data_IF_101950276952
#
_entry.id   IF_101950276952
#
_cell.length_a   1.000
_cell.length_b   1.000
_cell.length_c   1.000
_cell.angle_alpha   90.00
_cell.angle_beta   90.00
_cell.angle_gamma   90.00
#
_symmetry.space_group_name_H-M   'P 1'
#
loop_
_entity.id
_entity.type
_entity.pdbx_description
1 polymer ?
#
# COMPACT_ATOMS: atom_id res chain seq x y z
N UNK A 1 -31.24 -12.28 7.21
CA UNK A 1 -30.57 -12.04 6.09
C UNK A 1 -30.06 -11.18 5.91
N UNK A 2 -28.61 -11.08 6.34
CA UNK A 2 -27.90 -10.37 6.25
C UNK A 2 -27.51 -9.92 4.53
N UNK A 3 -28.09 -8.79 3.70
CA UNK A 3 -28.02 -8.53 2.62
C UNK A 3 -26.65 -8.15 2.24
N UNK A 4 -26.27 -9.26 1.66
CA UNK A 4 -24.57 -9.35 1.59
C UNK A 4 -24.11 -9.05 0.01
N UNK A 5 -25.37 -8.31 -0.89
CA UNK A 5 -25.11 -7.92 -1.90
C UNK A 5 -25.26 -6.32 -1.74
N UNK A 6 -25.88 -5.72 -0.70
CA UNK A 6 -25.23 -4.23 -1.02
C UNK A 6 -24.22 -4.25 0.12
N UNK A 7 -23.45 -4.73 0.78
CA UNK A 7 -22.81 -5.05 1.39
C UNK A 7 -20.90 -5.16 0.45
N UNK A 8 -21.40 -5.69 -0.86
CA UNK A 8 -20.24 -5.85 -1.91
C UNK A 8 -20.78 -4.78 -2.72
N UNK A 9 -21.54 -4.44 -3.28
CA UNK A 9 -21.70 -2.97 -3.53
C UNK A 9 -21.22 -1.70 -2.69
N UNK A 10 -21.61 -1.71 -1.64
CA UNK A 10 -20.56 -0.79 -0.63
C UNK A 10 -19.39 -0.45 -0.87
N UNK A 11 -18.54 -1.99 -0.52
CA UNK A 11 -16.84 -2.03 -0.81
C UNK A 11 -16.60 -2.20 -1.61
N UNK A 12 -17.14 -2.76 -2.86
CA UNK A 12 -16.19 -2.69 -3.92
C UNK A 12 -16.75 -1.64 -5.53
N UNK A 13 -17.74 -1.65 -4.90
CA UNK A 13 -18.49 -0.05 -6.15
C UNK A 13 -18.29 1.21 -5.42
N UNK A 14 -19.30 1.63 -4.27
CA UNK A 14 -19.51 2.98 -3.94
C UNK A 14 -18.17 3.51 -3.15
N UNK A 15 -17.44 2.44 -2.36
CA UNK A 15 -16.16 3.07 -1.72
C UNK A 15 -15.45 3.84 -2.67
N UNK A 16 -14.66 2.72 -3.62
CA UNK A 16 -13.17 3.50 -4.23
C UNK A 16 -13.80 4.20 -5.00
N UNK A 17 -14.81 4.88 -5.76
CA UNK A 17 -14.95 6.39 -6.14
C UNK A 17 -15.11 7.14 -4.59
N UNK A 18 -15.75 7.48 -3.92
CA UNK A 18 -16.02 8.18 -2.71
C UNK A 18 -14.40 8.73 -2.27
N UNK A 19 -14.02 7.00 -2.49
CA UNK A 19 -12.09 7.25 -1.44
C UNK A 19 -11.44 8.24 -3.03
N UNK A 20 -11.15 8.10 -4.31
CA UNK A 20 -10.68 8.76 -4.69
C UNK A 20 -10.90 10.12 -4.82
N UNK A 21 -12.56 10.11 -4.92
CA UNK A 21 -12.91 11.75 -5.43
C UNK A 21 -12.47 12.44 -4.03
N UNK A 22 -12.39 11.98 -2.89
CA UNK A 22 -11.88 12.93 -1.07
C UNK A 22 -10.65 12.63 -1.84
N UNK A 23 -9.53 12.32 -1.89
CA UNK A 23 -8.15 11.51 -2.00
C UNK A 23 -7.60 12.85 -2.90
N UNK A 24 -8.58 13.54 -3.98
CA UNK A 24 -8.22 14.37 -5.33
C UNK A 24 -8.73 16.06 -4.62
N UNK A 25 -10.18 15.53 -4.49
CA UNK A 25 -10.83 17.09 -3.88
C UNK A 25 -10.02 17.64 -2.61
N UNK A 26 -9.89 16.81 -2.12
CA UNK A 26 -9.42 17.38 -0.36
C UNK A 26 -7.91 17.95 -0.38
N UNK A 27 -7.21 17.01 -1.52
CA UNK A 27 -5.94 16.96 -1.57
C UNK A 27 -5.60 18.04 -2.31
N UNK A 28 -6.47 18.67 -3.55
CA UNK A 28 -6.52 19.77 -4.10
C UNK A 28 -6.33 21.35 -2.94
N UNK A 29 -7.49 20.88 -2.35
CA UNK A 29 -7.88 21.64 -1.59
C UNK A 29 -6.84 22.29 -0.29
N UNK A 30 -6.12 21.35 0.60
CA UNK A 30 -5.60 21.40 1.14
C UNK A 30 -3.61 21.87 0.01
N UNK A 31 -3.72 21.42 -0.85
CA UNK A 31 -2.91 21.90 -1.54
C UNK A 31 -2.76 23.51 -2.13
N UNK A 32 -3.85 23.69 -2.01
CA UNK A 32 -4.15 25.47 -2.46
C UNK A 32 -4.26 26.85 -1.04
N UNK A 33 -5.21 25.82 0.21
CA UNK A 33 -5.38 26.50 0.96
C UNK A 33 -4.51 26.43 2.16
N UNK A 34 -3.44 25.44 2.58
CA UNK A 34 -2.73 24.82 4.09
C UNK A 34 -1.93 24.22 2.92
N UNK A 35 -0.79 24.83 2.32
CA UNK A 35 0.22 24.94 1.37
C UNK A 35 1.46 24.33 2.71
N UNK A 36 1.57 24.74 4.00
CA UNK A 36 2.68 24.46 4.84
C UNK A 36 2.23 23.10 5.64
N UNK A 37 1.11 22.64 5.91
CA UNK A 37 0.84 21.01 6.02
C UNK A 37 1.17 19.86 5.04
N UNK A 38 1.35 20.52 3.87
CA UNK A 38 1.46 19.89 2.97
C UNK A 38 3.25 19.43 3.05
N UNK A 39 3.61 18.54 3.52
CA UNK A 39 5.42 18.14 3.60
C UNK A 39 5.26 16.98 4.11
N UNK A 40 6.70 16.38 4.44
CA UNK A 40 6.65 15.01 4.56
C UNK A 40 6.45 14.73 6.33
N UNK A 41 6.34 15.87 7.29
CA UNK A 41 7.01 15.56 8.55
C UNK A 41 7.67 15.14 9.11
N UNK A 42 9.24 15.42 8.83
CA UNK A 42 9.98 14.44 9.14
C UNK A 42 10.50 14.66 10.37
N UNK A 43 10.74 13.48 11.05
CA UNK A 43 11.37 13.08 12.41
C UNK A 43 12.84 12.51 12.57
N UNK A 44 13.13 12.93 11.46
CA UNK A 44 14.60 12.55 11.40
C UNK A 44 15.48 13.33 12.23
N UNK A 45 15.48 14.78 12.07
CA UNK A 45 16.24 15.32 13.00
C UNK A 45 16.18 15.13 14.91
N UNK A 46 15.29 14.14 15.48
CA UNK A 46 15.05 14.13 16.44
C UNK A 46 15.47 13.03 16.81
N UNK A 47 15.97 11.60 15.61
CA UNK A 47 16.47 10.56 16.42
C UNK A 47 16.35 9.90 14.64
N UNK A 48 18.01 9.55 14.08
CA UNK A 48 18.65 9.15 12.58
C UNK A 48 18.33 7.77 12.74
N UNK A 49 19.43 7.29 13.53
CA UNK A 49 19.63 5.77 13.78
C UNK A 49 18.54 4.63 13.33
N UNK A 50 17.71 4.85 14.36
CA UNK A 50 16.43 3.51 14.24
C UNK A 50 15.54 4.13 12.98
N UNK A 51 15.41 5.44 12.81
CA UNK A 51 14.79 5.96 11.23
C UNK A 51 15.30 5.29 9.68
N UNK A 52 16.74 5.36 9.62
CA UNK A 52 17.46 4.56 9.06
C UNK A 52 17.17 3.53 8.41
N UNK A 53 17.03 2.78 9.48
CA UNK A 53 16.94 1.38 9.43
C UNK A 53 15.75 0.96 9.15
N UNK A 54 14.49 1.75 9.73
CA UNK A 54 13.15 1.59 9.70
C UNK A 54 12.57 2.19 8.36
N UNK A 55 12.94 3.64 7.92
CA UNK A 55 12.25 4.13 6.67
C UNK A 55 13.12 3.58 5.11
N UNK A 56 14.26 3.57 5.63
CA UNK A 56 15.11 3.21 3.91
C UNK A 56 14.48 2.16 3.65
N UNK A 57 14.33 0.44 4.35
CA UNK A 57 13.74 -1.04 4.05
C UNK A 57 12.30 -0.38 3.47
N UNK A 58 11.69 0.48 4.16
CA UNK A 58 10.16 0.48 4.15
C UNK A 58 10.19 0.91 3.01
N UNK A 59 10.52 2.02 2.94
CA UNK A 59 10.39 3.02 1.14
C UNK A 59 10.70 2.38 0.07
N UNK A 60 11.97 1.77 0.40
CA UNK A 60 12.45 0.71 -0.98
C UNK A 60 11.33 -0.30 -1.43
N UNK A 61 11.38 -1.07 -0.16
CA UNK A 61 10.11 -2.04 -0.36
C UNK A 61 8.71 -1.66 -0.96
N UNK A 62 8.26 -0.98 -0.33
CA UNK A 62 7.01 -0.18 -0.67
C UNK A 62 6.61 0.10 -1.86
N UNK A 63 7.89 0.77 -2.42
CA UNK A 63 7.54 1.69 -3.82
C UNK A 63 8.14 0.55 -4.64
N UNK A 64 8.65 -0.66 -4.51
CA UNK A 64 9.19 -1.40 -5.86
C UNK A 64 7.51 -2.21 -5.57
N UNK A 65 7.22 -3.07 -4.40
CA UNK A 65 5.66 -3.18 -4.78
C UNK A 65 4.70 -2.62 -5.04
N UNK A 66 4.74 -1.45 -4.51
CA UNK A 66 3.91 -0.30 -5.63
C UNK A 66 4.01 -0.43 -7.47
N UNK A 67 4.85 -0.28 -7.61
CA UNK A 67 5.39 -0.23 -9.15
C UNK A 67 5.08 -1.60 -9.76
N UNK A 68 5.22 -2.74 -9.33
CA UNK A 68 5.27 -3.88 -9.77
C UNK A 68 3.24 -3.97 -9.97
N UNK A 69 3.00 -3.71 -8.86
CA UNK A 69 1.07 -3.86 -8.75
C UNK A 69 0.29 -2.66 -10.36
N UNK A 70 1.25 -1.69 -9.80
CA UNK A 70 0.53 -0.65 -11.11
C UNK A 70 1.38 -1.06 -12.63
N UNK A 71 2.51 -1.74 -12.75
CA UNK A 71 2.68 -2.34 -13.87
C UNK A 71 2.20 -3.31 -14.28
N UNK A 72 1.31 -4.33 -13.37
CA UNK A 72 0.38 -4.99 -13.71
C UNK A 72 -0.99 -4.75 -14.13
N UNK A 73 -1.38 -3.67 -13.76
CA UNK A 73 -2.66 -3.22 -13.21
C UNK A 73 -2.98 -2.17 -14.65
N UNK A 74 -1.68 -1.46 -15.46
CA UNK A 74 -1.79 -1.14 -16.20
C UNK A 74 -1.18 -1.31 -17.85
N UNK A 75 -0.56 -2.26 -17.64
CA UNK A 75 0.29 -3.39 -18.60
C UNK A 75 -0.07 -5.00 -18.83
N UNK A 76 -1.07 -4.95 -18.09
CA UNK A 76 -1.62 -6.31 -17.99
C UNK A 76 -0.80 -7.60 -19.03
N UNK A 77 -1.13 -7.44 -20.59
CA UNK A 77 -0.18 -7.98 -21.93
C UNK A 77 0.87 -8.18 -21.45
N UNK A 78 1.68 -7.26 -21.21
CA UNK A 78 2.98 -7.01 -20.99
C UNK A 78 3.43 -7.91 -19.70
N UNK A 79 2.37 -7.59 -18.58
CA UNK A 79 2.99 -8.44 -17.47
C UNK A 79 2.31 -9.85 -17.74
N UNK A 80 1.63 -10.60 -18.23
CA UNK A 80 1.12 -11.89 -18.60
C UNK A 80 2.41 -12.20 -19.60
N UNK A 81 3.13 -11.08 -20.36
CA UNK A 81 4.49 -12.21 -20.80
C UNK A 81 5.07 -12.11 -20.41
N UNK A 82 5.48 -11.15 -18.79
CA UNK A 82 6.46 -11.42 -18.01
C UNK A 82 6.65 -12.37 -17.23
N UNK A 83 5.48 -13.15 -17.02
CA UNK A 83 5.71 -14.20 -15.96
C UNK A 83 4.80 -15.41 -16.55
N UNK A 84 4.99 -15.38 -17.86
CA UNK A 84 4.64 -16.40 -18.88
C UNK A 84 5.44 -17.70 -18.43
N UNK A 85 7.00 -17.55 -18.19
CA UNK A 85 7.98 -18.65 -18.00
C UNK A 85 7.74 -19.15 -16.66
N UNK A 86 7.95 -20.12 -15.75
CA UNK A 86 7.88 -20.86 -14.59
C UNK A 86 9.06 -19.98 -13.67
N UNK A 87 10.65 -20.20 -14.17
CA UNK A 87 11.43 -18.99 -14.31
C UNK A 87 11.17 -17.43 -13.36
N UNK A 88 10.25 -16.95 -14.30
CA UNK A 88 10.49 -15.51 -14.23
C UNK A 88 9.23 -15.46 -12.74
N UNK A 89 8.25 -16.68 -12.81
CA UNK A 89 6.84 -16.72 -11.62
C UNK A 89 7.70 -16.80 -10.65
N UNK A 90 8.49 -18.12 -10.57
CA UNK A 90 8.96 -18.29 -9.65
C UNK A 90 10.04 -16.67 -8.93
N UNK A 91 10.83 -16.66 -9.55
CA UNK A 91 11.53 -15.03 -9.27
C UNK A 91 10.99 -14.04 -8.94
N UNK A 92 9.64 -13.38 -9.38
CA UNK A 92 8.84 -12.66 -8.91
C UNK A 92 7.84 -12.91 -7.71
N UNK A 93 7.90 -14.33 -7.26
CA UNK A 93 7.34 -14.90 -6.16
C UNK A 93 8.18 -14.49 -4.79
N UNK A 94 9.31 -14.81 -5.31
CA UNK A 94 10.11 -14.98 -4.04
C UNK A 94 10.71 -13.46 -4.08
N UNK A 95 11.24 -12.82 -4.89
CA UNK A 95 11.49 -11.25 -4.93
C UNK A 95 10.03 -10.85 -4.56
N UNK A 96 8.84 -10.78 -4.67
CA UNK A 96 8.03 -10.11 -3.61
C UNK A 96 7.81 -10.22 -2.36
N UNK A 97 7.74 -11.67 -2.14
CA UNK A 97 7.69 -11.81 -0.38
C UNK A 97 8.40 -11.84 0.47
N UNK A 98 9.96 -11.30 -0.93
CA UNK A 98 10.83 -10.52 -0.03
C UNK A 98 10.70 -9.40 0.51
N UNK A 99 10.40 -8.84 -0.51
CA UNK A 99 10.12 -6.89 -0.68
C UNK A 99 8.90 -6.83 0.59
N UNK A 100 7.88 -7.86 0.64
CA UNK A 100 6.89 -7.47 1.15
C UNK A 100 7.13 -7.51 2.70
N UNK A 101 8.21 -8.98 3.02
CA UNK A 101 8.80 -9.07 4.52
C UNK A 101 9.25 -7.54 5.00
N UNK A 102 10.30 -7.81 3.88
CA UNK A 102 11.40 -6.30 3.83
C UNK A 102 10.50 -5.33 4.88
N UNK A 103 9.47 -4.30 3.51
CA UNK A 103 8.48 -3.72 4.01
C UNK A 103 7.75 -3.88 5.61
N UNK A 104 7.22 -4.73 5.70
CA UNK A 104 6.51 -5.04 7.43
C UNK A 104 7.33 -4.65 8.38
N UNK A 105 8.34 -5.38 8.02
CA UNK A 105 9.73 -5.43 9.18
C UNK A 105 10.56 -3.64 9.40
N UNK A 106 10.66 -2.75 8.30
CA UNK A 106 10.88 -1.76 8.25
C UNK A 106 10.05 -0.77 8.67
N UNK A 107 8.34 -1.03 8.70
CA UNK A 107 7.46 -0.29 9.06
C UNK A 107 7.00 -0.54 10.69
N UNK A 108 6.74 -1.99 11.13
CA UNK A 108 7.34 -2.48 12.63
C UNK A 108 8.37 -1.47 13.23
N UNK A 109 9.65 -1.51 12.65
CA UNK A 109 10.41 -1.08 13.62
C UNK A 109 10.35 0.68 13.30
N UNK A 110 9.67 1.28 12.53
CA UNK A 110 8.93 2.51 12.12
C UNK A 110 8.29 2.89 13.65
N UNK A 111 7.18 2.17 13.90
CA UNK A 111 6.07 2.12 14.89
C UNK A 111 6.76 1.69 16.00
N UNK A 112 7.58 0.85 16.14
CA UNK A 112 8.59 0.59 17.82
C UNK A 112 9.43 1.83 17.99
N UNK A 113 9.64 2.38 16.86
CA UNK A 113 10.81 4.27 17.18
C UNK A 113 9.80 5.09 17.74
N UNK A 114 8.40 5.36 17.06
CA UNK A 114 7.37 5.91 17.69
C UNK A 114 6.89 6.04 18.89
N UNK A 115 7.07 4.50 19.28
CA UNK A 115 6.63 3.88 20.52
C UNK A 115 7.45 4.80 21.83
N UNK A 116 9.05 4.20 21.18
CA UNK A 116 10.30 3.84 22.62
C UNK A 116 10.61 5.35 22.30
N UNK A 117 10.68 5.76 21.70
CA UNK A 117 11.54 7.47 21.32
C UNK A 117 10.85 8.71 22.08
N UNK A 118 10.98 8.78 23.53
CA UNK A 118 10.16 10.24 23.89
C UNK A 118 10.16 11.15 22.86
N UNK A 119 11.32 11.66 22.44
CA UNK A 119 11.28 12.35 21.46
C UNK A 119 10.41 12.66 19.97
N UNK A 120 10.07 11.81 19.68
CA UNK A 120 9.48 11.06 18.29
C UNK A 120 7.77 10.79 18.68
N UNK A 121 7.77 10.70 19.67
CA UNK A 121 6.36 9.88 20.79
C UNK A 121 5.50 11.42 20.72
N UNK A 122 6.56 11.99 21.44
CA UNK A 122 5.58 13.81 21.62
C UNK A 122 4.83 14.75 20.56
N UNK A 123 5.89 14.54 19.49
CA UNK A 123 5.94 14.74 18.13
C UNK A 123 4.69 14.09 16.69
N UNK A 124 4.68 12.95 17.43
CA UNK A 124 3.69 12.08 16.94
C UNK A 124 2.21 12.48 16.80
N UNK A 125 1.39 12.37 16.38
CA UNK A 125 -0.17 12.74 16.04
C UNK A 125 -0.92 11.70 16.18
N UNK A 126 -2.40 11.55 16.59
CA UNK A 126 -3.64 10.46 16.22
C UNK A 126 -3.08 10.14 14.92
N UNK A 127 -3.30 10.78 14.10
CA UNK A 127 -3.55 10.48 12.52
C UNK A 127 -1.97 9.83 12.36
N UNK A 128 -1.29 10.69 12.44
CA UNK A 128 0.26 9.60 12.24
C UNK A 128 -0.38 8.29 12.80
N UNK A 129 -0.42 7.77 13.84
CA UNK A 129 -1.02 6.53 14.61
C UNK A 129 -1.74 5.86 13.49
N UNK A 130 -2.60 6.55 13.05
CA UNK A 130 -3.76 6.16 12.22
C UNK A 130 -3.35 5.08 10.90
N UNK A 131 -2.81 6.22 10.71
CA UNK A 131 -2.10 6.04 9.29
C UNK A 131 -0.57 5.16 9.37
N UNK A 132 -0.55 5.00 9.92
CA UNK A 132 0.58 3.48 10.54
C UNK A 132 0.06 2.54 10.50
N UNK A 133 -1.10 2.17 11.76
CA UNK A 133 -1.77 0.91 11.59
C UNK A 133 -2.32 0.65 10.43
N UNK A 134 -2.96 1.30 9.64
CA UNK A 134 -3.78 1.06 8.10
C UNK A 134 -2.96 0.59 7.44
N UNK A 135 -1.35 1.67 7.41
CA UNK A 135 -0.30 0.74 6.29
C UNK A 135 -0.18 -0.80 7.12
N UNK A 136 0.11 -0.85 8.28
CA UNK A 136 0.49 -2.16 8.51
C UNK A 136 -0.48 -3.39 8.73
N UNK A 137 -1.49 -2.76 9.00
CA UNK A 137 -2.58 -3.96 8.25
C UNK A 137 -3.13 -3.99 6.68
N UNK A 138 -2.50 -2.93 6.39
CA UNK A 138 -2.44 -3.51 4.65
C UNK A 138 -1.19 -4.17 4.24
N UNK A 139 -0.38 -3.96 4.43
CA UNK A 139 0.78 -4.66 3.94
C UNK A 139 1.26 -6.09 4.73
N UNK A 140 0.37 -6.45 6.14
CA UNK A 140 0.58 -7.97 6.83
C UNK A 140 -0.57 -8.04 6.31
N UNK A 141 -1.72 -7.62 5.41
CA UNK A 141 -2.63 -8.48 4.87
C UNK A 141 -2.22 -8.92 3.27
N UNK A 142 -1.44 -7.92 2.68
CA UNK A 142 -0.62 -8.40 1.04
C UNK A 142 -0.37 -9.44 2.08
N UNK A 143 1.23 -9.19 2.85
CA UNK A 143 1.80 -10.73 2.65
C UNK A 143 1.49 -11.87 3.08
N UNK A 144 0.18 -11.76 3.69
CA UNK A 144 -0.32 -13.11 4.11
C UNK A 144 -1.11 -13.37 3.19
N UNK A 145 -2.20 -12.55 1.84
CA UNK A 145 -2.68 -13.18 0.88
C UNK A 145 -1.72 -13.84 -0.04
N UNK A 146 -0.18 -13.14 -0.02
CA UNK A 146 0.69 -14.04 -0.77
C UNK A 146 1.25 -14.93 -0.35
N UNK A 147 0.98 -15.42 0.77
CA UNK A 147 1.80 -16.45 1.20
C UNK A 147 1.02 -17.54 1.39
N UNK A 148 -0.40 -17.42 1.35
CA UNK A 148 -1.59 -18.67 1.31
C UNK A 148 -2.16 -19.25 -0.25
N UNK A 149 -2.12 -18.25 -0.47
CA UNK A 149 -2.86 -18.35 -1.79
C UNK A 149 -1.64 -18.70 -3.04
N UNK A 150 -0.35 -18.03 -2.83
CA UNK A 150 0.51 -18.52 -4.20
C UNK A 150 0.14 -17.24 -5.21
N UNK A 151 1.38 -17.05 -5.77
CA UNK A 151 1.28 -16.82 -7.67
C UNK A 151 0.27 -15.45 -7.45
N UNK A 152 0.83 -14.85 -6.48
CA UNK A 152 -0.13 -13.45 -6.41
C UNK A 152 -0.12 -12.06 -7.76
N UNK A 153 0.94 -12.96 -8.33
CA UNK A 153 1.78 -12.15 -10.05
C UNK A 153 0.76 -12.58 -11.17
N UNK A 154 0.19 -13.93 -10.84
CA UNK A 154 -1.07 -14.55 -11.67
C UNK A 154 -2.50 -14.12 -11.46
N UNK A 155 -2.98 -14.67 -10.28
CA UNK A 155 -3.86 -14.29 -9.91
C UNK A 155 -4.45 -13.12 -9.99
N UNK A 156 -3.76 -11.47 -9.64
CA UNK A 156 -4.25 -10.76 -9.44
C UNK A 156 -4.41 -9.95 -11.42
N UNK A 157 -4.28 -10.64 -12.13
CA UNK A 157 -4.63 -10.20 -13.84
C UNK A 157 -5.60 -10.96 -13.97
N UNK A 158 -6.46 -11.46 -13.09
CA UNK A 158 -7.66 -12.36 -13.69
C UNK A 158 -8.75 -11.85 -12.39
N UNK A 159 -8.12 -11.28 -11.40
CA UNK A 159 -9.77 -10.85 -10.76
C UNK A 159 -9.09 -9.15 -10.32
N UNK A 160 -8.12 -8.50 -9.64
CA UNK A 160 -7.83 -6.87 -9.26
C UNK A 160 -7.53 -6.51 -10.49
N UNK A 161 -6.82 -6.66 -11.59
CA UNK A 161 -7.24 -5.68 -12.32
C UNK A 161 -8.60 -5.95 -13.45
N UNK A 162 -9.13 -7.02 -13.97
CA UNK A 162 -10.30 -6.13 -14.94
C UNK A 162 -11.26 -5.42 -13.76
N UNK A 163 -11.43 -5.83 -12.14
CA UNK A 163 -12.28 -4.88 -11.28
C UNK A 163 -11.67 -3.66 -11.32
N UNK A 164 -10.59 -3.58 -11.22
CA UNK A 164 -9.70 -1.94 -11.41
C UNK A 164 -10.27 -1.48 -12.72
N UNK A 165 -10.08 -2.11 -14.18
CA UNK A 165 -10.49 -1.64 -14.96
C UNK A 165 -11.77 -1.08 -15.10
N UNK A 166 -13.08 -1.99 -14.67
CA UNK A 166 -14.53 -1.78 -14.67
C UNK A 166 -14.96 -0.59 -13.62
N UNK A 167 -14.09 -0.35 -12.73
CA UNK A 167 -14.00 0.88 -12.08
C UNK A 167 -14.20 2.17 -13.15
N UNK A 168 -12.38 2.12 -13.69
CA UNK A 168 -11.84 3.29 -14.61
C UNK A 168 -12.81 3.14 -15.64
N UNK A 169 -13.90 2.75 -16.50
CA UNK A 169 -14.37 2.74 -17.61
C UNK A 169 -16.24 2.96 -16.90
N UNK A 170 -16.25 3.22 -15.97
CA UNK A 170 -17.34 3.53 -14.59
C UNK A 170 -18.69 2.14 -15.37
N UNK A 171 -18.29 1.03 -15.39
CA UNK A 171 -19.03 0.20 -15.03
C UNK A 171 -18.50 -1.15 -14.50
N UNK A 172 -18.58 -0.51 -13.22
CA UNK A 172 -18.39 -1.34 -11.96
C UNK A 172 -19.43 -3.17 -11.86
#
# INVERSE_FOLDING_TARGET
MFDFALFDFVLFVAFPYVAVVLAVVVGIHRYTHDRFSYSSFSSQFLENRALFWGSVPWHYAIVLILLAHLLAALFPAFWADLIATPVRLYVLEVTGLALALTALLGLVLLIVRRLTSLRAFVVTSLLDFVLLGVLLVQVGLGFWVALVYRWGSDWYLHTAVPWMASLLVLNP
#
